data_IF_686007671684
#
_entry.id   IF_686007671684
#
_cell.length_a   1.000
_cell.length_b   1.000
_cell.length_c   1.000
_cell.angle_alpha   90.00
_cell.angle_beta   90.00
_cell.angle_gamma   90.00
#
_symmetry.space_group_name_H-M   'P 1'
#
loop_
_entity.id
_entity.type
_entity.pdbx_description
1 polymer ?
#
# COMPACT_ATOMS: atom_id res chain seq x y z
N UNK A 1 14.14 -19.01 4.93
CA UNK A 1 13.17 -18.19 4.20
C UNK A 1 13.29 -16.85 5.01
N UNK A 2 13.37 -15.68 4.58
CA UNK A 2 13.16 -14.41 5.13
C UNK A 2 12.23 -13.69 4.80
N UNK A 3 11.60 -12.77 6.04
CA UNK A 3 10.45 -12.40 6.08
C UNK A 3 10.23 -11.48 4.43
N UNK A 4 11.37 -10.76 3.97
CA UNK A 4 10.97 -10.20 2.61
C UNK A 4 11.05 -10.76 1.16
N UNK A 5 11.68 -12.29 1.22
CA UNK A 5 11.85 -12.84 0.44
C UNK A 5 10.02 -13.38 0.56
N UNK A 6 9.41 -13.55 1.31
CA UNK A 6 8.35 -13.99 1.56
C UNK A 6 7.10 -13.15 0.68
N UNK A 7 7.50 -11.72 1.10
CA UNK A 7 6.43 -10.00 0.73
C UNK A 7 7.19 -10.51 -0.90
N UNK A 8 8.38 -10.48 -1.24
CA UNK A 8 8.43 -10.10 -2.65
C UNK A 8 7.54 -11.46 -3.49
N UNK A 9 7.31 -12.09 -3.14
CA UNK A 9 6.68 -14.04 -3.68
C UNK A 9 4.96 -13.66 -3.18
N UNK A 10 4.48 -12.71 -2.76
CA UNK A 10 3.52 -12.27 -2.45
C UNK A 10 2.55 -13.38 -1.26
N UNK A 11 3.26 -13.73 0.03
CA UNK A 11 2.95 -14.92 0.72
C UNK A 11 2.52 -14.32 1.48
N UNK A 12 2.30 -12.98 1.79
CA UNK A 12 1.76 -11.72 2.88
C UNK A 12 0.84 -11.08 2.01
N UNK A 13 0.29 -11.15 1.09
CA UNK A 13 -0.99 -10.35 0.30
C UNK A 13 -2.02 -9.71 1.02
N UNK A 14 -2.13 -10.42 1.70
CA UNK A 14 -3.53 -10.23 2.60
C UNK A 14 -3.51 -9.05 3.99
N UNK A 15 -1.97 -9.20 4.09
CA UNK A 15 -1.83 -8.66 5.27
C UNK A 15 -1.33 -7.10 4.81
N UNK A 16 -1.15 -6.32 3.30
CA UNK A 16 -0.60 -5.46 2.49
C UNK A 16 -1.72 -4.67 2.67
N UNK A 17 -2.94 -4.26 2.83
CA UNK A 17 -4.26 -3.71 3.01
C UNK A 17 -4.14 -2.58 3.80
N UNK A 18 -3.92 -1.45 3.77
CA UNK A 18 -4.22 -0.16 4.43
C UNK A 18 -5.61 -0.04 4.40
N UNK A 19 -5.80 0.96 5.40
CA UNK A 19 -7.30 1.09 5.87
C UNK A 19 -7.29 2.81 6.32
N UNK A 20 -8.17 3.44 5.86
CA UNK A 20 -8.20 4.60 6.03
C UNK A 20 -9.79 5.56 5.95
N UNK A 21 -9.70 6.24 7.05
CA UNK A 21 -10.78 7.25 6.55
C UNK A 21 -11.09 7.87 5.69
N UNK A 22 -12.12 8.55 4.79
CA UNK A 22 -12.15 9.53 4.44
C UNK A 22 -12.67 10.70 5.31
N UNK A 23 -12.47 12.02 5.49
CA UNK A 23 -12.42 13.16 6.36
C UNK A 23 -13.39 14.02 5.63
N UNK A 24 -13.34 13.92 4.44
CA UNK A 24 -14.00 15.33 4.16
C UNK A 24 -14.55 14.28 2.31
N UNK A 25 -15.75 14.70 1.68
CA UNK A 25 -16.27 14.26 0.64
C UNK A 25 -14.96 14.24 -0.56
N UNK A 26 -15.23 13.36 -1.71
CA UNK A 26 -14.06 13.04 -2.50
C UNK A 26 -14.01 14.95 -3.26
N UNK A 27 -14.80 15.09 -3.73
CA UNK A 27 -15.01 16.43 -4.81
C UNK A 27 -14.13 17.49 -3.55
N UNK A 28 -14.19 17.34 -2.64
CA UNK A 28 -13.33 18.90 -1.92
C UNK A 28 -11.92 18.45 -1.55
N UNK A 29 -11.25 17.30 -2.00
CA UNK A 29 -9.52 17.40 -1.98
C UNK A 29 -9.04 17.92 -3.45
N UNK A 30 -8.78 19.34 -3.39
CA UNK A 30 -8.56 19.88 -4.86
C UNK A 30 -6.66 20.04 -5.29
N UNK A 31 -6.14 20.13 -3.68
CA UNK A 31 -4.80 20.41 -4.12
C UNK A 31 -4.14 18.79 -4.16
N UNK A 32 -3.52 18.27 -3.02
CA UNK A 32 -2.96 17.42 -2.89
C UNK A 32 -3.53 16.04 -2.47
N UNK A 33 -4.06 15.04 -3.36
CA UNK A 33 -4.70 13.74 -2.91
C UNK A 33 -3.65 12.69 -2.10
N UNK A 34 -4.31 12.45 -0.92
CA UNK A 34 -3.28 11.52 0.01
C UNK A 34 -3.54 10.17 -0.60
N UNK A 35 -3.18 9.04 -0.66
CA UNK A 35 -3.05 8.02 -1.00
C UNK A 35 -4.56 7.37 -1.32
N UNK A 36 -5.35 7.21 0.08
CA UNK A 36 -6.41 6.70 0.02
C UNK A 36 -7.26 7.58 -0.47
N UNK A 37 -7.24 9.11 -1.16
CA UNK A 37 -7.94 9.31 -1.95
C UNK A 37 -7.95 9.55 -3.17
N UNK A 38 -6.48 9.11 -3.74
CA UNK A 38 -6.32 8.71 -5.16
C UNK A 38 -6.86 7.23 -5.34
N UNK A 39 -6.77 6.65 -4.55
CA UNK A 39 -7.04 4.92 -4.54
C UNK A 39 -8.86 5.14 -5.07
N UNK A 40 -9.66 6.10 -4.20
CA UNK A 40 -11.09 6.20 -4.28
C UNK A 40 -11.71 6.75 -5.33
N UNK A 41 -10.82 7.82 -6.08
CA UNK A 41 -10.50 8.23 -7.03
C UNK A 41 -10.74 7.60 -8.65
N UNK A 42 -9.76 6.89 -8.40
CA UNK A 42 -9.83 5.52 -9.39
C UNK A 42 -10.71 4.70 -9.15
N UNK A 43 -11.12 4.22 -8.61
CA UNK A 43 -12.55 3.42 -7.72
C UNK A 43 -14.02 3.88 -8.43
N UNK A 44 -13.71 5.26 -8.33
CA UNK A 44 -14.94 6.24 -8.42
C UNK A 44 -15.61 6.30 -10.05
N UNK A 45 -14.01 6.36 -11.11
CA UNK A 45 -13.73 6.67 -12.04
C UNK A 45 -14.65 5.17 -12.79
N UNK A 46 -13.52 3.91 -11.98
CA UNK A 46 -14.39 2.87 -12.78
C UNK A 46 -15.91 2.57 -12.28
N UNK A 47 -16.21 2.83 -11.25
CA UNK A 47 -17.53 2.76 -11.40
C UNK A 47 -18.06 3.58 -12.34
N UNK A 48 -18.08 5.00 -12.45
CA UNK A 48 -18.31 5.47 -13.79
C UNK A 48 -18.55 4.88 -15.10
N UNK A 49 -17.12 4.56 -15.07
CA UNK A 49 -16.97 3.89 -16.48
C UNK A 49 -17.95 2.74 -16.81
N UNK A 50 -18.07 2.00 -16.05
CA UNK A 50 -19.21 0.54 -15.70
C UNK A 50 -20.62 0.63 -15.43
N UNK A 51 -20.85 2.04 -15.60
CA UNK A 51 -22.13 2.15 -14.89
C UNK A 51 -22.68 1.74 -13.65
N UNK A 52 -21.72 1.44 -12.72
CA UNK A 52 -21.56 1.21 -10.93
C UNK A 52 -22.19 2.81 -10.57
N UNK A 53 -23.04 2.84 -9.32
CA UNK A 53 -22.73 3.86 -8.63
C UNK A 53 -21.36 4.25 -7.84
N UNK A 54 -21.18 5.74 -7.62
CA UNK A 54 -20.04 5.91 -7.22
C UNK A 54 -20.20 5.63 -5.67
N UNK A 55 -19.05 5.77 -5.23
CA UNK A 55 -18.83 5.10 -3.27
C UNK A 55 -18.49 6.02 -2.83
N UNK A 56 -17.15 6.50 -3.15
CA UNK A 56 -16.90 8.32 -2.28
C UNK A 56 -17.12 9.23 -2.23
N UNK A 57 -18.23 9.07 -2.19
CA UNK A 57 -19.64 10.79 -2.46
C UNK A 57 -19.06 11.29 -0.79
N UNK A 58 -19.22 10.15 0.15
CA UNK A 58 -19.62 10.36 1.35
C UNK A 58 -18.21 10.31 2.42
N UNK A 59 -18.13 10.27 3.69
CA UNK A 59 -17.14 10.21 4.26
C UNK A 59 -17.28 8.53 4.77
N UNK A 60 -16.48 7.81 3.63
CA UNK A 60 -16.58 6.16 3.86
C UNK A 60 -14.87 5.61 4.40
N UNK A 61 -14.65 4.50 4.66
CA UNK A 61 -14.13 3.91 5.34
C UNK A 61 -12.95 3.26 3.96
N UNK A 62 -12.41 3.49 3.58
CA UNK A 62 -11.47 2.86 2.17
C UNK A 62 -10.17 1.34 2.63
N UNK A 63 -10.05 1.23 1.95
CA UNK A 63 -9.65 -0.17 2.12
C UNK A 63 -8.71 0.21 0.45
N UNK A 64 -7.35 -0.04 0.96
CA UNK A 64 -6.54 0.22 -0.22
C UNK A 64 -5.23 -0.43 -0.19
N UNK A 65 -4.88 -0.96 -1.61
CA UNK A 65 -3.33 -1.29 -1.36
C UNK A 65 -2.54 -0.06 -2.62
N UNK A 66 -1.38 -0.25 -1.82
CA UNK A 66 0.09 0.06 -3.21
C UNK A 66 -0.09 -0.56 -3.81
N UNK A 67 0.08 0.08 -5.38
CA UNK A 67 0.38 -1.29 -6.50
C UNK A 67 1.80 -0.02 -7.10
N UNK A 68 2.25 -0.86 -8.24
CA UNK A 68 3.52 -0.12 -8.67
C UNK A 68 3.02 1.28 -9.90
N UNK A 69 1.39 0.86 -10.29
CA UNK A 69 1.09 2.72 -10.73
C UNK A 69 0.58 3.24 -9.86
N UNK A 70 0.28 3.01 -8.72
CA UNK A 70 -0.03 3.96 -7.60
C UNK A 70 -0.97 3.53 -6.50
N UNK A 71 -1.70 4.44 -5.51
CA UNK A 71 -2.81 3.33 -4.97
C UNK A 71 -4.17 2.94 -5.45
N UNK A 72 -4.38 1.80 -5.21
CA UNK A 72 -5.79 1.03 -5.92
C UNK A 72 -6.43 0.57 -4.69
N UNK A 73 -7.87 1.00 -4.62
CA UNK A 73 -8.90 -0.05 -3.44
C UNK A 73 -8.79 -1.39 -4.15
N UNK A 74 -8.85 -1.99 -2.83
CA UNK A 74 -8.91 -3.79 -2.75
C UNK A 74 -10.04 -4.64 -3.66
N UNK A 75 -10.83 -4.10 -4.34
CA UNK A 75 -11.95 -4.48 -5.02
C UNK A 75 -11.64 -4.34 -6.49
N UNK A 76 -11.31 -3.15 -6.62
CA UNK A 76 -10.72 -2.65 -8.03
C UNK A 76 -8.96 -2.53 -7.91
N UNK A 77 -8.14 -3.34 -7.58
CA UNK A 77 -6.99 -3.56 -7.41
C UNK A 77 -6.91 -4.15 -9.13
N UNK A 78 -5.83 -3.44 -9.98
CA UNK A 78 -5.59 -4.45 -11.19
C UNK A 78 -4.28 -4.10 -12.07
N UNK A 79 -3.34 -3.81 -10.78
CA UNK A 79 -2.05 -3.48 -10.57
C UNK A 79 -0.98 -4.43 -9.91
N UNK A 80 0.47 -5.15 -10.08
CA UNK A 80 0.80 -5.52 -9.21
C UNK A 80 0.80 -4.90 -7.76
N UNK A 81 1.43 -5.21 -7.10
CA UNK A 81 1.73 -4.83 -5.55
C UNK A 81 3.20 -3.99 -5.79
N UNK A 82 3.65 -3.04 -5.02
CA UNK A 82 4.79 -2.28 -5.31
C UNK A 82 5.19 -2.96 -3.48
N UNK A 83 5.77 -4.47 -3.72
CA UNK A 83 6.59 -5.22 -2.50
C UNK A 83 7.70 -4.01 -2.01
N UNK A 84 8.52 -3.05 -2.80
CA UNK A 84 9.31 -2.36 -2.24
C UNK A 84 9.06 -0.99 -1.10
N UNK A 85 7.44 -0.59 -1.88
CA UNK A 85 7.15 0.12 -1.08
C UNK A 85 6.22 -0.21 0.65
N UNK A 86 6.18 -1.55 0.74
CA UNK A 86 6.11 -2.45 1.69
C UNK A 86 7.10 -2.50 2.92
N UNK A 87 8.26 -2.94 2.01
CA UNK A 87 9.51 -3.49 2.96
C UNK A 87 9.93 -2.05 3.31
N UNK A 88 10.35 -0.75 2.30
CA UNK A 88 10.78 0.78 2.50
C UNK A 88 9.72 0.92 3.79
N UNK A 89 8.73 1.38 3.63
CA UNK A 89 7.33 1.99 4.53
C UNK A 89 7.03 1.18 5.32
N UNK A 90 6.84 -0.25 5.77
CA UNK A 90 6.12 -0.66 6.27
C UNK A 90 7.14 -1.32 7.52
N UNK A 91 7.89 -2.32 6.59
CA UNK A 91 9.08 -3.45 7.63
C UNK A 91 10.62 -2.51 7.91
N UNK A 92 10.70 -2.02 6.96
CA UNK A 92 11.69 -1.07 7.13
C UNK A 92 12.11 -0.11 8.67
N UNK A 93 11.05 0.90 8.68
CA UNK A 93 11.09 1.52 9.93
C UNK A 93 10.77 0.61 11.43
N UNK A 94 10.29 -0.63 11.27
CA UNK A 94 9.90 -1.33 12.34
C UNK A 94 11.17 -2.14 13.28
N UNK A 95 11.90 -2.78 11.71
CA UNK A 95 13.11 -3.48 11.47
C UNK A 95 14.21 -2.28 12.76
N UNK A 96 14.47 -0.71 11.88
CA UNK A 96 15.47 -0.26 12.37
C UNK A 96 14.66 0.75 13.84
N UNK A 97 14.05 0.47 14.64
CA UNK A 97 13.29 0.76 16.38
C UNK A 97 13.74 -0.31 17.08
N UNK A 98 13.99 -1.96 16.50
CA UNK A 98 14.07 -2.99 17.54
C UNK A 98 15.56 -3.62 17.02
N UNK A 99 16.29 -3.86 15.66
CA UNK A 99 17.70 -4.05 15.33
C UNK A 99 18.84 -3.31 16.32
N UNK A 100 18.88 -1.94 16.48
CA UNK A 100 20.12 -1.43 17.13
C UNK A 100 19.78 -1.91 18.33
N UNK A 101 18.42 -2.29 18.90
CA UNK A 101 18.64 -3.15 20.35
C UNK A 101 19.43 -4.28 20.58
N UNK A 102 19.70 -5.30 19.57
CA UNK A 102 20.56 -6.24 19.35
C UNK A 102 21.70 -6.75 18.60
N UNK A 103 22.39 -5.22 18.32
CA UNK A 103 23.41 -5.16 17.73
C UNK A 103 23.41 -5.32 15.86
N UNK A 104 22.09 -5.49 15.54
CA UNK A 104 21.75 -5.66 13.99
C UNK A 104 21.45 -4.25 13.24
N UNK A 105 21.18 -4.32 12.07
CA UNK A 105 21.10 -3.29 11.16
C UNK A 105 20.30 -3.75 10.19
N UNK A 106 19.08 -3.10 9.86
CA UNK A 106 18.22 -3.40 8.20
C UNK A 106 19.31 -4.19 7.16
N UNK A 107 20.45 -2.74 6.81
CA UNK A 107 20.83 -3.18 5.50
C UNK A 107 21.97 -4.57 5.53
N UNK A 108 22.24 -5.16 6.81
CA UNK A 108 22.80 -6.00 6.61
C UNK A 108 21.52 -7.40 6.55
N UNK A 109 20.58 -6.72 7.17
CA UNK A 109 19.56 -8.09 6.91
C UNK A 109 18.69 -8.13 5.45
N UNK A 110 18.75 -6.82 4.57
CA UNK A 110 18.34 -6.82 3.57
C UNK A 110 19.57 -7.61 2.36
N UNK A 111 20.58 -6.51 2.64
CA UNK A 111 21.49 -7.36 1.82
C UNK A 111 22.29 -8.77 1.39
N UNK A 112 21.87 -9.31 2.82
CA UNK A 112 21.80 -11.33 2.75
C UNK A 112 20.81 -11.64 1.68
N UNK A 113 19.93 -10.80 1.35
CA UNK A 113 18.88 -11.19 -0.03
C UNK A 113 19.32 -10.92 -1.20
N UNK A 114 20.04 -9.63 -1.69
CA UNK A 114 20.75 -9.33 -2.74
C UNK A 114 22.33 -9.87 -3.13
N UNK A 115 22.79 -10.76 -2.10
CA UNK A 115 24.07 -11.44 -2.48
C UNK A 115 23.53 -12.76 -3.25
N UNK A 116 23.01 -12.50 -4.63
CA UNK A 116 23.44 -13.92 -5.74
C UNK A 116 23.06 -13.25 -6.61
N UNK A 117 24.17 -12.25 -7.05
CA UNK A 117 24.75 -12.19 -8.63
C UNK A 117 26.17 -11.75 -8.79
#
# INVERSE_FOLDING_TARGET
MTIISGIKQGEFDDGLVYTKQLRKPLKEYTKTAPPHVKAARHADEENARTGKPLRYQKRTKIRYVMTTTGPQVVEYCSQPLDYDHYIEKQIRPIADSILPAIGGDFESLASQQLGLF
#
